data_IF_235045888303
#
_entry.id   IF_235045888303
#
_cell.length_a   1.000
_cell.length_b   1.000
_cell.length_c   1.000
_cell.angle_alpha   90.00
_cell.angle_beta   90.00
_cell.angle_gamma   90.00
#
_symmetry.space_group_name_H-M   'P 1'
#
loop_
_entity.id
_entity.type
_entity.pdbx_description
1 polymer ?
#
# COMPACT_ATOMS: atom_id res chain seq x y z
N UNK A 1 9.21 -3.39 15.77
CA UNK A 1 10.08 -2.07 15.34
C UNK A 1 11.43 -3.10 15.35
N UNK A 2 12.19 -3.79 15.64
CA UNK A 2 13.18 -4.11 15.73
C UNK A 2 13.73 -4.81 14.23
N UNK A 3 13.18 -5.67 13.42
CA UNK A 3 13.56 -5.99 12.20
C UNK A 3 13.02 -5.54 10.64
N UNK A 4 12.72 -4.01 10.97
CA UNK A 4 12.85 -2.75 9.73
C UNK A 4 14.00 -2.25 9.30
N UNK A 5 15.00 -2.37 10.56
CA UNK A 5 16.41 -1.07 10.64
C UNK A 5 17.58 -2.54 9.96
N UNK A 6 17.01 -3.70 9.71
CA UNK A 6 17.85 -4.46 8.95
C UNK A 6 17.85 -4.77 7.21
N UNK A 7 17.27 -4.43 6.63
CA UNK A 7 16.93 -4.51 5.29
C UNK A 7 18.00 -3.64 5.00
N UNK A 8 19.24 -4.00 4.68
CA UNK A 8 19.82 -3.99 3.78
C UNK A 8 19.64 -3.97 2.42
N UNK A 9 18.80 -2.62 2.18
CA UNK A 9 19.16 -2.61 0.97
C UNK A 9 19.88 -2.40 -0.43
N UNK A 10 20.28 -2.94 -1.17
CA UNK A 10 21.20 -2.19 -2.19
C UNK A 10 21.40 -1.30 -2.51
N UNK A 11 21.79 -0.35 -1.77
CA UNK A 11 22.08 1.27 -2.94
C UNK A 11 22.87 0.95 -4.04
N UNK A 12 23.04 1.74 -5.38
CA UNK A 12 23.79 1.55 -6.17
C UNK A 12 24.24 2.98 -6.45
N UNK A 13 25.33 3.45 -7.18
CA UNK A 13 25.54 4.89 -8.29
C UNK A 13 24.95 4.74 -9.32
N UNK A 14 24.33 6.04 -9.74
CA UNK A 14 23.73 6.27 -10.66
C UNK A 14 23.59 7.74 -11.21
N UNK A 15 25.21 7.72 -11.79
CA UNK A 15 24.93 9.73 -12.53
C UNK A 15 25.67 10.34 -11.08
N UNK A 16 26.67 9.64 -10.49
CA UNK A 16 27.17 10.09 -9.27
C UNK A 16 26.31 10.48 -7.74
N UNK A 17 24.64 9.66 -8.11
CA UNK A 17 23.69 9.44 -6.95
C UNK A 17 23.40 8.34 -6.60
N UNK A 18 23.95 8.05 -4.97
CA UNK A 18 23.26 6.57 -4.66
C UNK A 18 21.64 6.47 -4.97
N UNK A 19 21.38 5.68 -5.10
CA UNK A 19 20.21 5.08 -5.80
C UNK A 19 19.48 3.97 -5.16
N UNK A 20 18.35 3.72 -4.75
CA UNK A 20 18.20 2.32 -3.86
C UNK A 20 16.88 2.15 -5.01
N UNK A 21 17.28 0.62 -5.92
CA UNK A 21 16.36 0.44 -6.68
C UNK A 21 15.60 -0.84 -5.96
N UNK A 22 14.50 -0.70 -5.92
CA UNK A 22 13.50 -1.44 -5.52
C UNK A 22 12.26 -2.61 -5.62
N UNK A 23 12.20 -3.47 -5.73
CA UNK A 23 10.84 -4.03 -6.47
C UNK A 23 10.30 -5.58 -5.63
N UNK A 24 8.75 -5.21 -5.87
CA UNK A 24 8.07 -6.90 -4.50
C UNK A 24 7.34 -6.01 -4.23
N UNK A 25 6.65 -7.00 -2.73
CA UNK A 25 5.84 -6.50 -1.56
C UNK A 25 6.93 -6.36 -0.14
N UNK A 26 8.29 -6.53 -0.48
CA UNK A 26 9.01 -7.12 1.24
C UNK A 26 10.09 -6.07 1.07
N UNK A 27 9.77 -4.52 0.42
CA UNK A 27 10.77 -3.34 0.14
C UNK A 27 9.63 -2.43 0.61
N UNK A 28 9.94 -1.29 1.89
CA UNK A 28 9.34 -0.30 2.62
C UNK A 28 8.55 0.69 1.59
N UNK A 29 9.26 0.52 0.25
CA UNK A 29 8.63 1.58 -0.60
C UNK A 29 7.87 1.46 -1.94
N UNK A 30 7.41 0.00 -1.25
CA UNK A 30 6.46 -0.90 -1.91
C UNK A 30 5.22 -0.62 -1.14
N UNK A 31 3.73 0.05 -2.35
CA UNK A 31 2.43 -0.13 -1.55
C UNK A 31 2.13 -1.37 -1.02
N UNK A 32 2.43 -2.56 -1.14
CA UNK A 32 1.87 -3.50 -1.12
C UNK A 32 3.05 -4.37 0.36
N UNK A 33 3.84 -3.51 1.20
CA UNK A 33 4.52 -3.48 1.92
C UNK A 33 3.56 -3.53 3.45
N UNK A 34 3.71 -4.51 4.22
CA UNK A 34 2.87 -4.37 5.05
C UNK A 34 2.82 -3.08 6.01
N UNK A 35 2.92 -2.19 6.39
CA UNK A 35 2.94 -0.67 7.21
C UNK A 35 1.28 -0.17 7.76
N UNK A 36 1.33 -0.79 9.04
CA UNK A 36 0.15 -0.36 9.49
C UNK A 36 0.43 0.94 9.91
N UNK A 37 -0.85 1.79 9.87
CA UNK A 37 -0.88 3.05 10.28
C UNK A 37 -2.53 3.85 10.80
N UNK A 38 -2.71 4.87 10.97
CA UNK A 38 -4.04 5.45 11.05
C UNK A 38 -4.44 6.72 10.12
N UNK A 39 -5.20 6.75 9.42
CA UNK A 39 -5.59 8.20 8.81
C UNK A 39 -6.67 8.53 8.84
N UNK A 40 -7.32 9.47 9.42
CA UNK A 40 -8.45 10.09 9.44
C UNK A 40 -9.49 9.04 10.32
N UNK A 41 -9.01 8.83 11.78
CA UNK A 41 -9.36 8.01 12.21
C UNK A 41 -10.20 6.67 12.17
N UNK A 42 -9.10 5.92 10.66
CA UNK A 42 -9.32 4.48 10.53
C UNK A 42 -7.81 3.78 10.23
N UNK A 43 -8.13 2.88 10.73
CA UNK A 43 -6.47 2.02 10.52
C UNK A 43 -6.46 1.06 9.29
N UNK A 44 -5.54 0.89 8.67
CA UNK A 44 -4.63 0.60 7.78
C UNK A 44 -3.70 -0.64 7.51
N UNK A 45 -3.87 -1.46 6.55
CA UNK A 45 -3.08 -2.60 7.17
C UNK A 45 -1.53 -2.45 6.08
N UNK A 46 -2.02 -1.83 5.30
CA UNK A 46 -0.86 -1.02 4.11
C UNK A 46 -1.05 -0.14 3.37
N UNK A 47 -0.64 0.74 2.49
CA UNK A 47 -1.08 2.17 1.76
C UNK A 47 -1.92 1.69 0.61
N UNK A 48 -1.64 0.22 -0.23
CA UNK A 48 -2.85 0.32 -1.24
C UNK A 48 -3.80 0.02 -0.60
N UNK A 49 -4.30 -0.29 0.47
CA UNK A 49 -5.43 -0.40 1.83
C UNK A 49 -6.37 0.95 1.37
N UNK A 50 -5.45 2.03 2.13
CA UNK A 50 -5.86 3.42 2.33
C UNK A 50 -6.13 4.08 1.28
N UNK A 51 -5.18 3.55 0.02
CA UNK A 51 -5.37 4.11 -1.29
C UNK A 51 -6.95 4.09 -1.87
N UNK A 52 -7.00 3.02 -2.35
CA UNK A 52 -8.16 1.97 -2.48
C UNK A 52 -9.42 2.22 -1.55
N UNK A 53 -9.74 2.27 -0.60
CA UNK A 53 -10.39 3.40 0.65
C UNK A 53 -10.95 4.20 -0.06
N UNK A 54 -10.10 5.07 0.07
CA UNK A 54 -9.77 6.89 -0.32
C UNK A 54 -10.77 7.00 -1.84
N UNK A 55 -9.91 6.10 -2.49
CA UNK A 55 -11.14 5.99 -4.25
C UNK A 55 -12.29 5.51 -3.89
N UNK A 56 -12.41 4.55 -3.29
CA UNK A 56 -14.25 3.91 -3.24
C UNK A 56 -14.80 5.05 -2.86
N UNK A 57 -14.46 5.79 -1.21
CA UNK A 57 -15.39 6.86 -0.94
C UNK A 57 -15.14 8.38 -1.64
N UNK A 58 -14.05 8.88 -2.61
CA UNK A 58 -14.38 9.60 -3.64
C UNK A 58 -15.36 9.12 -4.57
N UNK A 59 -15.52 7.94 -5.05
CA UNK A 59 -16.54 7.55 -5.87
C UNK A 59 -17.94 6.85 -5.31
N UNK A 60 -17.78 7.21 -3.97
CA UNK A 60 -19.34 6.70 -3.33
C UNK A 60 -19.82 5.46 -3.50
N UNK A 61 -18.54 4.53 -3.56
CA UNK A 61 -19.00 3.17 -3.44
C UNK A 61 -18.78 2.14 -2.52
N UNK A 62 -19.34 2.32 -1.47
CA UNK A 62 -19.69 1.48 0.06
C UNK A 62 -19.53 0.22 -0.07
N UNK A 63 -19.98 -0.58 -1.03
CA UNK A 63 -19.91 -1.76 -1.17
C UNK A 63 -18.69 -2.18 -1.14
N UNK A 64 -17.82 -1.87 -2.29
CA UNK A 64 -16.11 -1.84 -2.10
C UNK A 64 -15.49 -1.44 -0.88
N UNK A 65 -15.72 -0.20 -0.63
CA UNK A 65 -15.36 0.16 0.89
C UNK A 65 -15.09 -0.83 1.77
N UNK A 66 -16.28 -1.51 2.25
CA UNK A 66 -16.81 -2.34 3.04
C UNK A 66 -15.67 -3.47 3.06
N UNK A 67 -15.45 -4.11 1.78
CA UNK A 67 -14.75 -5.14 1.68
C UNK A 67 -13.26 -4.65 1.44
N UNK A 68 -13.20 -3.54 1.22
CA UNK A 68 -11.57 -3.14 1.29
C UNK A 68 -11.04 -3.22 2.73
N UNK A 69 -11.65 -2.41 3.77
CA UNK A 69 -11.69 -2.50 5.06
C UNK A 69 -11.49 -3.66 5.32
N UNK A 70 -12.20 -4.84 5.22
CA UNK A 70 -12.20 -6.07 5.94
C UNK A 70 -10.94 -6.92 5.59
N UNK A 71 -10.35 -6.61 3.92
CA UNK A 71 -9.00 -7.40 3.39
C UNK A 71 -7.80 -6.49 3.86
N UNK A 72 -7.30 -8.13 4.05
CA UNK A 72 -5.29 -7.12 4.85
C UNK A 72 -3.95 -7.82 3.55
N UNK A 73 -4.84 -8.25 2.88
CA UNK A 73 -3.90 -8.66 1.32
C UNK A 73 -3.65 -7.67 0.26
N UNK A 74 -2.73 -7.04 0.24
CA UNK A 74 -2.56 -5.89 -0.45
C UNK A 74 -2.85 -6.62 -2.43
N UNK A 75 -2.63 -7.63 -2.60
CA UNK A 75 -3.05 -8.17 -3.81
C UNK A 75 -4.18 -7.87 -4.41
N UNK A 76 -5.33 -8.50 -3.07
CA UNK A 76 -6.68 -8.77 -3.35
C UNK A 76 -7.13 -7.58 -2.68
N UNK A 77 -6.98 -6.31 -2.64
CA UNK A 77 -7.14 -5.01 -2.13
C UNK A 77 -7.14 -4.89 -3.76
N UNK A 78 -6.39 -4.47 -4.36
CA UNK A 78 -5.54 -4.21 -5.69
C UNK A 78 -6.77 -4.76 -6.78
N UNK A 79 -7.07 -6.26 -6.41
CA UNK A 79 -8.52 -6.68 -7.48
C UNK A 79 -9.70 -6.08 -6.93
N UNK A 80 -9.87 -5.93 -5.33
CA UNK A 80 -11.01 -5.13 -5.27
C UNK A 80 -11.34 -3.85 -5.75
N UNK A 81 -9.91 -3.21 -5.83
CA UNK A 81 -9.70 -2.05 -6.49
C UNK A 81 -10.24 -1.63 -7.58
N UNK A 82 -9.98 -3.09 -8.64
CA UNK A 82 -10.67 -2.76 -9.92
C UNK A 82 -11.97 -2.93 -10.44
N UNK A 83 -13.16 -3.35 -9.24
CA UNK A 83 -14.50 -3.21 -9.59
C UNK A 83 -15.04 -2.15 -8.94
N UNK A 84 -13.72 -0.91 -8.48
CA UNK A 84 -14.81 0.63 -8.28
C UNK A 84 -15.47 0.69 -9.66
N UNK A 85 -16.19 1.51 -10.23
CA UNK A 85 -17.15 2.28 -11.14
C UNK A 85 -16.53 3.10 -11.32
N UNK A 86 -16.32 3.55 -12.60
CA UNK A 86 -16.00 5.09 -12.96
C UNK A 86 -14.21 5.68 -12.72
N UNK A 87 -13.28 4.69 -12.59
CA UNK A 87 -12.05 5.03 -12.32
C UNK A 87 -10.97 4.09 -14.05
#
# INVERSE_FOLDING_TARGET
MSDYMNLVTPSTEYNGKQVIPFFGRTHPFSNFFPATFDLWGLRFSCSEQAYTYIKGWYFKDEYSITQIMEETYPHMIKRLGRTIKKF
#
